data_IF_844365670054
#
_entry.id   IF_844365670054
#
_cell.length_a   1.000
_cell.length_b   1.000
_cell.length_c   1.000
_cell.angle_alpha   90.00
_cell.angle_beta   90.00
_cell.angle_gamma   90.00
#
_symmetry.space_group_name_H-M   'P 1'
#
loop_
_entity.id
_entity.type
_entity.pdbx_description
1 polymer ?
#
# COMPACT_ATOMS: atom_id res chain seq x y z
N UNK A 1 71.52 -111.60 -13.19
CA UNK A 1 70.05 -111.11 -12.54
C UNK A 1 69.63 -109.82 -13.18
N UNK A 2 68.78 -109.84 -13.46
CA UNK A 2 67.68 -108.67 -14.39
C UNK A 2 66.91 -108.44 -13.21
N UNK A 3 67.02 -106.90 -13.80
CA UNK A 3 65.63 -106.49 -12.58
C UNK A 3 65.45 -105.34 -13.50
N UNK A 4 63.58 -105.72 -13.56
CA UNK A 4 63.29 -104.79 -14.78
C UNK A 4 62.86 -103.36 -13.84
N UNK A 5 62.47 -102.52 -14.63
CA UNK A 5 61.87 -101.67 -14.93
C UNK A 5 60.87 -100.54 -13.73
N UNK A 6 60.45 -99.34 -13.27
CA UNK A 6 60.01 -98.54 -14.88
C UNK A 6 60.25 -97.15 -14.93
N UNK A 7 60.05 -96.48 -16.34
CA UNK A 7 59.84 -95.26 -16.37
C UNK A 7 58.23 -94.84 -16.33
N UNK A 8 57.86 -94.11 -15.33
CA UNK A 8 56.53 -93.60 -15.68
C UNK A 8 56.41 -92.29 -16.63
N UNK A 9 55.86 -93.02 -17.93
CA UNK A 9 54.92 -92.03 -18.80
C UNK A 9 53.60 -91.70 -18.32
N UNK A 10 53.49 -90.19 -17.70
CA UNK A 10 51.73 -89.97 -17.57
C UNK A 10 51.40 -90.08 -18.88
N UNK A 11 50.17 -91.02 -19.01
CA UNK A 11 49.51 -90.30 -20.41
C UNK A 11 48.53 -89.10 -19.17
N UNK A 12 48.21 -88.05 -20.52
CA UNK A 12 47.25 -87.26 -20.11
C UNK A 12 46.19 -87.89 -21.02
N UNK A 13 45.25 -87.92 -19.96
CA UNK A 13 43.85 -88.35 -20.73
C UNK A 13 42.91 -87.39 -20.82
N UNK A 14 43.54 -86.72 -22.53
CA UNK A 14 42.57 -85.89 -22.85
C UNK A 14 41.04 -86.32 -23.23
N UNK A 15 39.83 -86.26 -22.50
CA UNK A 15 39.22 -86.37 -22.52
C UNK A 15 38.64 -85.64 -23.72
N UNK A 16 38.46 -85.97 -24.66
CA UNK A 16 37.59 -85.48 -26.57
C UNK A 16 36.67 -86.16 -26.25
N UNK A 17 36.39 -85.08 -25.59
CA UNK A 17 33.91 -85.24 -26.09
C UNK A 17 33.90 -85.18 -27.33
N UNK A 18 33.62 -85.85 -28.06
CA UNK A 18 33.05 -85.90 -29.59
C UNK A 18 31.87 -85.54 -29.34
N UNK A 19 31.28 -84.26 -29.56
CA UNK A 19 29.91 -83.72 -29.71
C UNK A 19 29.58 -84.02 -30.92
N UNK A 20 28.40 -84.86 -31.26
CA UNK A 20 27.70 -84.80 -32.29
C UNK A 20 27.25 -83.43 -32.93
N UNK A 21 27.16 -83.16 -34.27
CA UNK A 21 26.38 -82.20 -34.98
C UNK A 21 25.23 -81.53 -34.26
N UNK A 22 24.51 -82.50 -34.23
CA UNK A 22 23.20 -82.79 -33.24
C UNK A 22 23.28 -81.38 -31.75
N UNK A 23 24.93 -81.88 -31.24
CA UNK A 23 24.71 -81.16 -30.09
C UNK A 23 25.19 -79.38 -30.47
N UNK A 24 26.19 -79.25 -31.56
CA UNK A 24 26.46 -78.31 -31.34
C UNK A 24 25.48 -77.62 -31.47
N UNK A 25 24.63 -77.95 -32.85
CA UNK A 25 23.42 -76.90 -33.25
C UNK A 25 22.39 -77.12 -31.73
N UNK A 26 21.81 -77.79 -31.31
CA UNK A 26 21.25 -77.13 -29.51
C UNK A 26 22.05 -76.30 -28.53
N UNK A 27 23.60 -76.17 -29.11
CA UNK A 27 24.04 -75.00 -27.84
C UNK A 27 24.08 -73.82 -28.90
N UNK A 28 24.13 -73.93 -30.25
CA UNK A 28 24.04 -72.34 -30.96
C UNK A 28 22.85 -72.45 -30.72
N UNK A 29 21.66 -73.19 -30.97
CA UNK A 29 20.06 -71.88 -30.84
C UNK A 29 19.65 -71.75 -29.21
N UNK A 30 20.61 -72.40 -28.16
CA UNK A 30 20.70 -72.00 -26.68
C UNK A 30 21.19 -71.00 -26.77
N UNK A 31 22.40 -71.04 -27.13
CA UNK A 31 22.85 -69.65 -27.30
C UNK A 31 22.37 -68.12 -27.65
N UNK A 32 21.58 -68.48 -28.99
CA UNK A 32 20.66 -67.58 -29.95
C UNK A 32 19.61 -66.86 -29.02
N UNK A 33 18.82 -68.12 -28.52
CA UNK A 33 17.35 -67.75 -27.58
C UNK A 33 17.96 -66.62 -26.65
N UNK A 34 18.71 -67.21 -25.49
CA UNK A 34 19.41 -66.76 -24.68
C UNK A 34 20.15 -65.48 -24.74
N UNK A 35 20.64 -65.06 -26.10
CA UNK A 35 20.68 -63.27 -26.36
C UNK A 35 19.78 -62.74 -26.75
N UNK A 36 18.84 -63.58 -27.71
CA UNK A 36 17.81 -62.80 -27.50
C UNK A 36 16.58 -62.20 -26.51
N UNK A 37 16.50 -63.07 -25.45
CA UNK A 37 16.27 -62.71 -23.84
C UNK A 37 16.91 -61.69 -23.30
N UNK A 38 18.28 -61.72 -23.50
CA UNK A 38 18.93 -60.75 -22.66
C UNK A 38 18.82 -59.23 -23.11
N UNK A 39 18.60 -58.95 -24.90
CA UNK A 39 18.48 -57.89 -25.75
C UNK A 39 17.01 -57.43 -25.52
N UNK A 40 15.94 -58.48 -24.82
CA UNK A 40 14.42 -57.90 -24.94
C UNK A 40 14.31 -57.83 -23.65
N UNK A 41 15.39 -58.11 -22.54
CA UNK A 41 15.25 -57.66 -21.08
C UNK A 41 15.86 -56.68 -20.84
N UNK A 42 17.09 -55.93 -21.49
CA UNK A 42 17.93 -55.02 -21.89
C UNK A 42 16.49 -53.81 -22.42
N UNK A 43 15.85 -54.21 -23.16
CA UNK A 43 14.94 -53.10 -23.92
C UNK A 43 13.67 -52.94 -22.64
N UNK A 44 13.29 -53.71 -22.27
CA UNK A 44 12.17 -53.70 -21.16
C UNK A 44 12.76 -52.50 -19.81
N UNK A 45 14.02 -52.90 -19.56
CA UNK A 45 14.98 -52.28 -18.20
C UNK A 45 14.91 -51.00 -19.11
N UNK A 46 15.31 -50.72 -20.38
CA UNK A 46 15.41 -49.07 -20.85
C UNK A 46 13.92 -48.41 -21.11
N UNK A 47 12.89 -49.05 -21.20
CA UNK A 47 11.69 -48.83 -21.29
C UNK A 47 11.50 -48.25 -19.80
N UNK A 48 11.20 -48.78 -18.94
CA UNK A 48 11.23 -48.41 -17.70
C UNK A 48 11.95 -47.44 -17.02
N UNK A 49 13.27 -47.22 -17.59
CA UNK A 49 14.04 -46.46 -16.87
C UNK A 49 13.98 -44.93 -17.79
N UNK A 50 13.50 -44.97 -18.81
CA UNK A 50 13.18 -44.14 -19.60
C UNK A 50 11.85 -43.29 -19.00
N UNK A 51 10.63 -44.52 -18.55
CA UNK A 51 9.51 -43.75 -17.99
C UNK A 51 9.33 -43.22 -16.56
N UNK A 52 10.35 -43.83 -16.12
CA UNK A 52 10.88 -43.25 -14.85
C UNK A 52 11.30 -41.71 -14.82
N UNK A 53 12.49 -41.84 -15.66
CA UNK A 53 12.77 -39.98 -15.89
C UNK A 53 12.07 -39.24 -16.65
N UNK A 54 11.05 -39.72 -17.33
CA UNK A 54 10.09 -39.13 -17.97
C UNK A 54 8.70 -38.44 -16.61
N UNK A 55 8.57 -39.50 -15.73
CA UNK A 55 7.88 -39.35 -14.57
C UNK A 55 8.90 -38.27 -13.59
N UNK A 56 9.69 -38.71 -13.44
CA UNK A 56 10.76 -37.60 -12.84
C UNK A 56 10.78 -36.19 -13.02
N UNK A 57 11.08 -35.45 -14.30
CA UNK A 57 11.12 -34.46 -15.47
C UNK A 57 9.59 -33.68 -15.24
N UNK A 58 8.79 -34.39 -14.91
CA UNK A 58 6.97 -34.05 -14.89
C UNK A 58 7.11 -33.58 -13.36
N UNK A 59 7.45 -34.51 -12.43
CA UNK A 59 7.32 -34.19 -11.00
C UNK A 59 8.12 -32.83 -10.78
N UNK A 60 9.32 -32.91 -11.36
CA UNK A 60 10.26 -31.75 -11.05
C UNK A 60 9.75 -30.17 -11.65
N UNK A 61 9.18 -30.25 -12.80
CA UNK A 61 8.38 -28.91 -13.35
C UNK A 61 7.59 -28.77 -12.74
N UNK A 62 6.44 -29.65 -12.30
CA UNK A 62 5.61 -29.46 -11.29
C UNK A 62 5.74 -28.60 -9.91
N UNK A 63 6.78 -29.26 -9.61
CA UNK A 63 7.06 -28.78 -8.15
C UNK A 63 7.62 -27.12 -8.14
N UNK A 64 8.33 -26.54 -9.33
CA UNK A 64 9.24 -25.43 -9.83
C UNK A 64 7.86 -24.87 -10.09
N UNK A 65 6.87 -25.08 -10.78
CA UNK A 65 5.70 -24.28 -11.07
C UNK A 65 5.13 -23.66 -9.99
N UNK A 66 4.53 -24.52 -8.59
CA UNK A 66 4.14 -24.40 -7.44
C UNK A 66 5.06 -23.88 -6.40
N UNK A 67 6.74 -23.48 -6.28
CA UNK A 67 7.52 -22.59 -5.81
C UNK A 67 7.37 -21.32 -5.99
N UNK A 68 7.57 -21.48 -7.85
CA UNK A 68 7.46 -20.11 -8.58
C UNK A 68 6.68 -19.22 -8.27
N UNK A 69 5.18 -19.87 -8.17
CA UNK A 69 3.86 -19.00 -8.35
C UNK A 69 4.04 -18.78 -7.05
N UNK A 70 4.20 -19.64 -5.92
CA UNK A 70 4.21 -19.11 -4.33
C UNK A 70 5.33 -17.73 -3.80
N UNK A 71 6.25 -17.94 -4.41
CA UNK A 71 7.27 -16.87 -3.97
C UNK A 71 6.76 -15.47 -5.00
N UNK A 72 6.29 -15.52 -6.27
CA UNK A 72 5.81 -14.88 -6.98
C UNK A 72 4.60 -14.05 -6.11
N UNK A 73 3.25 -14.75 -5.50
CA UNK A 73 2.32 -14.59 -4.62
C UNK A 73 2.93 -14.04 -3.33
N UNK A 74 3.71 -14.33 -2.42
CA UNK A 74 4.67 -13.70 -1.33
C UNK A 74 5.44 -12.25 -1.79
N UNK A 75 5.84 -12.28 -2.98
CA UNK A 75 6.30 -10.83 -3.09
C UNK A 75 4.87 -9.68 -3.46
N UNK A 76 4.05 -10.48 -4.05
CA UNK A 76 2.76 -9.40 -4.44
C UNK A 76 2.29 -9.21 -3.13
N UNK A 77 2.17 -10.26 -2.11
CA UNK A 77 1.67 -9.74 -0.93
C UNK A 77 2.32 -8.88 0.02
N UNK A 78 3.55 -8.76 -0.09
CA UNK A 78 4.74 -8.14 0.47
C UNK A 78 4.60 -6.44 -0.21
N UNK A 79 4.85 -6.63 -1.32
CA UNK A 79 3.98 -5.45 -2.18
C UNK A 79 2.90 -4.90 -1.59
N UNK A 80 1.98 -5.19 -1.95
CA UNK A 80 0.24 -4.81 -1.25
C UNK A 80 0.43 -4.56 0.24
N UNK A 81 0.76 -5.23 0.87
CA UNK A 81 1.26 -4.85 2.68
C UNK A 81 2.14 -3.47 2.31
N UNK A 82 3.19 -3.46 1.91
CA UNK A 82 4.05 -2.25 2.11
C UNK A 82 2.45 -0.92 1.44
N UNK A 83 2.20 -1.08 -0.08
CA UNK A 83 1.14 0.26 -0.01
C UNK A 83 0.69 0.39 0.81
N UNK A 84 -0.45 -0.88 1.37
CA UNK A 84 -0.93 -0.63 2.58
C UNK A 84 -0.52 0.02 3.49
N UNK A 85 0.19 -0.11 4.21
CA UNK A 85 0.88 0.20 5.38
C UNK A 85 1.69 2.09 4.78
N UNK A 86 1.81 2.29 3.77
CA UNK A 86 2.03 3.53 3.11
C UNK A 86 1.09 4.59 3.29
N UNK A 87 0.23 4.09 2.71
CA UNK A 87 -1.56 4.92 2.46
C UNK A 87 -2.23 5.15 4.21
N UNK A 88 -1.89 3.95 5.01
CA UNK A 88 -2.27 4.17 6.26
C UNK A 88 -1.62 5.28 6.81
N UNK A 89 -0.07 5.38 6.58
CA UNK A 89 0.77 6.35 7.41
C UNK A 89 0.52 7.89 7.11
N UNK A 90 0.54 7.85 5.65
CA UNK A 90 -0.43 8.92 4.98
C UNK A 90 -1.69 9.46 5.66
N UNK A 91 -2.66 8.92 5.59
CA UNK A 91 -3.57 9.08 6.04
C UNK A 91 -3.84 9.26 7.42
N UNK A 92 -3.21 9.09 8.39
CA UNK A 92 -2.87 9.55 9.38
C UNK A 92 -2.37 10.74 10.07
N UNK A 93 -0.88 10.96 8.89
CA UNK A 93 -0.37 12.03 9.06
C UNK A 93 -1.45 12.95 8.18
N UNK A 94 -1.99 13.26 7.39
CA UNK A 94 -3.37 14.33 6.92
C UNK A 94 -4.55 14.25 8.02
N UNK A 95 -4.68 13.46 8.74
CA UNK A 95 -5.24 12.92 9.73
C UNK A 95 -5.32 14.06 11.22
N UNK A 96 -4.07 14.11 11.48
CA UNK A 96 -3.08 14.40 12.59
C UNK A 96 -3.09 16.12 12.06
N UNK A 97 -2.47 16.42 11.09
CA UNK A 97 -2.35 17.59 10.45
C UNK A 97 -3.99 18.11 10.38
N UNK A 98 -4.97 17.91 10.11
CA UNK A 98 -6.41 18.11 10.03
C UNK A 98 -6.80 18.71 11.66
N UNK A 99 -6.56 17.78 12.13
CA UNK A 99 -7.06 17.89 13.80
C UNK A 99 -6.15 19.11 14.34
N UNK A 100 -4.97 19.18 14.02
CA UNK A 100 -4.12 20.43 14.35
C UNK A 100 -4.35 21.62 14.17
N UNK A 101 -4.80 22.09 12.58
CA UNK A 101 -5.56 23.00 12.42
C UNK A 101 -6.48 23.26 12.71
N UNK A 102 -7.94 22.64 12.71
CA UNK A 102 -8.98 22.52 13.44
C UNK A 102 -8.92 22.92 15.50
N UNK A 103 -8.22 22.37 15.72
CA UNK A 103 -7.79 23.00 17.09
C UNK A 103 -7.30 24.81 17.16
N UNK A 104 -6.01 24.61 16.15
CA UNK A 104 -5.83 25.96 16.08
C UNK A 104 -6.98 27.20 15.69
N UNK A 105 -7.74 26.53 14.76
CA UNK A 105 -8.77 27.40 14.48
C UNK A 105 -9.95 27.40 15.54
N UNK A 106 -9.91 26.23 16.49
CA UNK A 106 -11.33 26.82 17.32
C UNK A 106 -10.56 27.60 18.25
N UNK A 107 -9.20 27.50 19.11
CA UNK A 107 -8.87 28.23 19.86
C UNK A 107 -8.76 29.97 19.10
N UNK A 108 -8.41 30.54 17.79
CA UNK A 108 -8.95 31.62 17.13
C UNK A 108 -10.23 32.04 17.26
N UNK A 109 -10.85 31.32 16.95
CA UNK A 109 -12.15 31.82 17.27
C UNK A 109 -13.25 31.72 18.31
N UNK A 110 -12.66 30.77 19.49
CA UNK A 110 -12.79 31.18 21.12
C UNK A 110 -12.16 32.48 21.50
N UNK A 111 -11.41 32.84 21.32
CA UNK A 111 -10.71 33.85 21.03
C UNK A 111 -11.74 35.25 20.29
N UNK A 112 -11.84 35.04 19.62
CA UNK A 112 -12.54 36.28 18.57
C UNK A 112 -13.90 36.29 18.82
N UNK A 113 -14.22 35.82 19.23
CA UNK A 113 -15.57 35.26 20.33
C UNK A 113 -15.77 35.76 21.15
N UNK A 114 -14.90 35.63 21.88
CA UNK A 114 -14.92 36.46 23.65
C UNK A 114 -14.66 38.11 23.10
N UNK A 115 -13.40 38.18 22.21
CA UNK A 115 -13.45 39.72 22.15
C UNK A 115 -14.60 40.45 21.94
N UNK A 116 -15.63 39.50 20.81
CA UNK A 116 -16.59 40.45 20.69
C UNK A 116 -17.88 40.75 21.51
N UNK A 117 -18.31 39.50 22.28
CA UNK A 117 -18.47 39.70 23.35
C UNK A 117 -18.37 40.55 24.17
N UNK A 118 -17.06 40.71 24.96
CA UNK A 118 -16.78 41.86 25.30
C UNK A 118 -17.06 43.22 24.39
N UNK A 119 -16.86 43.66 23.32
CA UNK A 119 -16.63 44.56 22.49
C UNK A 119 -18.19 45.14 22.65
N UNK A 120 -19.26 43.79 22.72
CA UNK A 120 -20.78 43.61 22.28
C UNK A 120 -21.73 45.25 23.02
N UNK A 121 -21.63 44.75 24.39
CA UNK A 121 -22.06 45.96 24.76
C UNK A 121 -21.34 47.20 25.37
N UNK A 122 -20.23 47.79 24.50
CA UNK A 122 -19.78 48.99 24.53
C UNK A 122 -20.18 50.09 23.12
N UNK A 123 -20.49 48.91 22.51
CA UNK A 123 -20.52 49.23 21.02
C UNK A 123 -22.07 49.80 21.26
N UNK A 124 -22.98 48.91 21.64
CA UNK A 124 -24.17 48.88 21.59
C UNK A 124 -24.75 49.96 22.88
N UNK A 125 -24.39 50.29 23.70
CA UNK A 125 -24.57 51.38 24.28
C UNK A 125 -23.48 53.33 23.50
N UNK A 126 -23.27 53.13 22.46
CA UNK A 126 -22.24 54.02 22.29
C UNK A 126 -21.00 54.76 22.72
N UNK A 127 -20.57 53.56 23.72
CA UNK A 127 -19.20 53.83 24.51
C UNK A 127 -18.42 53.71 23.74
N UNK A 128 -17.95 52.89 22.46
CA UNK A 128 -16.99 52.47 22.04
C UNK A 128 -16.36 53.56 21.40
N UNK A 129 -14.87 53.20 20.95
CA UNK A 129 -14.55 54.06 20.30
C UNK A 129 -14.37 53.69 18.71
N UNK A 130 -14.17 54.67 17.58
CA UNK A 130 -14.13 54.67 16.24
C UNK A 130 -13.44 52.88 15.79
N UNK A 131 -12.15 53.21 16.37
CA UNK A 131 -11.02 51.85 16.26
C UNK A 131 -11.80 50.19 16.70
N UNK A 132 -12.69 50.51 18.10
CA UNK A 132 -13.27 49.42 18.58
C UNK A 132 -14.45 48.63 17.56
N UNK A 133 -15.30 50.26 17.17
CA UNK A 133 -16.14 49.36 16.06
C UNK A 133 -15.49 49.28 14.69
N UNK A 134 -14.72 49.60 14.05
CA UNK A 134 -14.21 49.26 12.83
C UNK A 134 -13.62 47.36 13.58
N UNK A 135 -13.30 47.26 14.39
CA UNK A 135 -12.83 46.06 14.94
C UNK A 135 -13.98 44.86 15.06
N UNK A 136 -14.51 45.98 15.92
CA UNK A 136 -16.01 44.77 15.68
C UNK A 136 -16.69 44.63 14.36
N UNK A 137 -16.74 45.69 13.54
CA UNK A 137 -17.28 45.34 12.02
C UNK A 137 -16.41 44.35 10.90
N UNK A 138 -14.74 44.31 11.25
CA UNK A 138 -14.31 43.21 10.68
C UNK A 138 -14.51 41.72 11.60
N UNK A 139 -14.89 41.41 12.89
CA UNK A 139 -15.38 40.41 13.47
C UNK A 139 -16.35 39.89 13.03
N UNK A 140 -17.84 40.90 12.96
CA UNK A 140 -18.54 40.57 11.83
C UNK A 140 -18.34 39.75 10.71
N UNK A 141 -17.69 40.35 10.04
CA UNK A 141 -17.50 39.77 8.54
C UNK A 141 -16.89 38.75 8.67
N UNK A 142 -16.04 38.21 9.57
CA UNK A 142 -15.00 36.80 9.40
C UNK A 142 -16.23 36.06 10.27
N UNK A 143 -17.74 35.99 10.76
CA UNK A 143 -18.05 34.86 11.21
C UNK A 143 -19.00 33.94 10.04
N UNK A 144 -19.11 33.03 9.98
CA UNK A 144 -19.76 32.01 8.63
C UNK A 144 -21.11 32.82 7.94
N UNK A 145 -21.54 33.46 8.87
CA UNK A 145 -23.02 33.81 8.22
C UNK A 145 -22.79 35.96 8.74
N UNK A 146 -21.55 36.10 8.78
CA UNK A 146 -21.30 37.93 8.67
C UNK A 146 -22.27 38.40 9.13
N UNK A 147 -23.08 38.05 10.07
CA UNK A 147 -24.47 38.80 11.10
C UNK A 147 -24.16 38.44 12.34
N UNK A 148 -24.60 39.06 13.00
CA UNK A 148 -24.74 38.87 14.54
C UNK A 148 -26.13 39.27 14.98
N UNK A 149 -26.73 38.50 16.12
CA UNK A 149 -28.34 38.76 16.70
C UNK A 149 -28.31 39.83 17.49
N UNK A 150 -29.12 40.20 17.56
CA UNK A 150 -28.87 41.54 18.64
C UNK A 150 -30.68 41.70 19.51
N UNK A 151 -30.89 42.05 21.04
CA UNK A 151 -31.85 42.02 21.62
C UNK A 151 -32.67 43.38 21.40
N UNK A 152 -31.58 44.35 20.92
CA UNK A 152 -32.05 45.64 21.21
C UNK A 152 -31.98 46.60 19.76
N UNK A 153 -32.50 47.88 19.36
CA UNK A 153 -32.14 48.41 18.16
C UNK A 153 -30.36 48.57 18.28
N UNK A 154 -30.17 48.68 17.40
CA UNK A 154 -28.34 49.02 17.21
C UNK A 154 -28.40 50.50 17.16
N UNK A 155 -27.17 51.65 17.69
CA UNK A 155 -26.93 53.14 17.58
C UNK A 155 -26.75 53.09 16.40
N UNK A 156 -27.75 54.75 15.65
CA UNK A 156 -28.03 54.58 14.17
C UNK A 156 -26.45 54.80 13.44
N UNK A 157 -25.23 55.17 14.86
CA UNK A 157 -23.88 55.94 14.34
C UNK A 157 -23.01 54.76 14.18
N UNK A 158 -23.63 53.52 14.25
CA UNK A 158 -22.86 52.38 13.85
C UNK A 158 -23.05 51.81 12.53
N UNK A 159 -23.81 52.60 11.75
CA UNK A 159 -24.51 51.99 10.08
C UNK A 159 -23.46 53.50 9.52
N UNK A 160 -22.08 52.97 9.22
CA UNK A 160 -21.27 53.79 8.66
C UNK A 160 -20.21 53.23 7.80
N UNK A 161 -19.62 53.58 7.24
CA UNK A 161 -18.42 53.13 6.67
C UNK A 161 -16.93 53.38 7.94
N UNK A 162 -16.37 52.22 8.34
CA UNK A 162 -15.28 51.53 9.01
C UNK A 162 -13.86 51.14 8.16
N UNK A 163 -12.74 51.99 8.94
CA UNK A 163 -11.64 51.25 7.98
C UNK A 163 -10.89 50.62 9.30
N UNK A 164 -10.60 49.17 8.87
CA UNK A 164 -9.75 48.90 9.22
C UNK A 164 -8.10 48.79 8.63
N UNK A 165 -6.70 49.01 9.11
CA UNK A 165 -5.30 49.06 8.82
C UNK A 165 -4.96 47.49 9.52
N UNK A 166 -4.62 46.16 8.92
CA UNK A 166 -4.12 45.11 8.96
C UNK A 166 -3.21 44.96 8.24
N UNK A 167 -1.67 45.10 9.15
CA UNK A 167 -0.60 45.03 8.26
C UNK A 167 -0.40 46.08 7.18
N UNK A 168 -0.40 45.80 5.53
CA UNK A 168 -0.33 46.41 4.47
C UNK A 168 -1.83 46.72 3.75
N UNK A 169 -2.39 46.44 4.56
CA UNK A 169 -4.05 46.14 4.12
C UNK A 169 -4.51 47.20 4.55
N UNK A 170 -5.34 48.14 4.01
CA UNK A 170 -6.57 48.97 4.78
C UNK A 170 -7.72 48.30 4.01
N UNK A 171 -8.84 47.66 5.04
CA UNK A 171 -9.99 47.38 4.53
C UNK A 171 -11.34 48.18 4.91
N UNK A 172 -11.92 48.52 3.78
CA UNK A 172 -13.17 49.57 4.08
C UNK A 172 -14.42 48.32 4.96
N UNK A 173 -15.36 48.85 5.54
CA UNK A 173 -16.37 47.78 6.23
C UNK A 173 -17.78 48.62 6.50
N UNK A 174 -18.59 48.22 5.70
CA UNK A 174 -19.78 48.62 6.62
C UNK A 174 -21.10 47.75 7.11
N UNK A 175 -21.45 48.68 8.06
CA UNK A 175 -22.23 47.90 8.94
C UNK A 175 -23.71 47.99 8.61
N UNK A 176 -24.96 47.10 8.16
CA UNK A 176 -26.07 46.85 7.91
C UNK A 176 -26.79 46.34 8.85
N UNK A 177 -27.71 47.37 9.29
CA UNK A 177 -28.56 46.62 10.36
C UNK A 177 -30.58 46.56 9.79
N UNK A 178 -30.69 45.34 10.11
CA UNK A 178 -32.07 44.99 9.87
C UNK A 178 -33.22 44.38 10.93
N UNK A 179 -34.25 44.35 10.92
CA UNK A 179 -35.22 43.91 11.62
C UNK A 179 -35.87 42.38 10.89
N UNK A 180 -35.14 41.37 11.78
CA UNK A 180 -35.60 40.28 10.89
C UNK A 180 -35.98 38.74 12.40
N UNK A 181 -37.44 38.01 11.84
CA UNK A 181 -37.93 37.32 12.91
C UNK A 181 -37.75 37.91 14.28
N UNK A 182 -38.22 39.11 14.72
CA UNK A 182 -38.35 39.91 15.97
C UNK A 182 -37.22 39.79 16.72
N UNK A 183 -36.34 40.06 16.04
CA UNK A 183 -34.34 40.26 16.17
C UNK A 183 -34.37 41.37 15.25
N UNK A 184 -33.01 42.69 16.48
CA UNK A 184 -32.17 43.08 15.98
C UNK A 184 -31.00 42.47 14.62
N UNK A 185 -30.46 42.45 13.56
CA UNK A 185 -29.64 41.59 13.18
C UNK A 185 -28.48 43.01 12.48
N UNK A 186 -27.36 42.49 12.29
CA UNK A 186 -25.80 43.49 12.04
C UNK A 186 -25.77 42.27 10.98
N UNK A 187 -25.28 43.13 10.04
CA UNK A 187 -23.97 42.36 8.62
C UNK A 187 -23.40 43.08 9.16
N UNK A 188 -21.79 42.66 8.20
CA UNK A 188 -20.68 43.77 7.98
C UNK A 188 -20.27 42.98 6.75
N UNK A 189 -20.23 44.09 5.80
CA UNK A 189 -19.73 43.59 4.08
C UNK A 189 -18.54 44.44 3.97
N UNK A 190 -17.73 43.99 3.33
CA UNK A 190 -16.75 44.43 2.74
C UNK A 190 -16.83 45.26 2.04
N UNK A 191 -16.96 46.30 1.86
CA UNK A 191 -16.86 47.35 0.53
C UNK A 191 -15.91 47.90 -0.03
N UNK A 192 -14.22 47.90 0.46
CA UNK A 192 -13.50 48.54 -0.56
C UNK A 192 -11.71 47.12 0.34
N UNK A 193 -11.14 47.36 -0.21
CA UNK A 193 -9.78 46.78 0.14
C UNK A 193 -8.74 47.41 -0.51
N UNK A 194 -7.61 47.95 -0.17
CA UNK A 194 -6.37 48.91 -0.53
C UNK A 194 -5.11 48.35 -0.02
N UNK A 195 -4.18 49.12 -0.75
CA UNK A 195 -2.98 48.65 0.19
C UNK A 195 -3.02 50.10 0.60
N UNK A 196 -2.49 49.89 2.03
CA UNK A 196 -2.25 50.85 2.80
C UNK A 196 -0.73 51.41 2.31
N UNK A 197 -0.70 52.54 2.29
CA UNK A 197 0.39 52.80 1.64
C UNK A 197 0.80 53.67 2.95
N UNK A 198 2.56 53.28 2.96
CA UNK A 198 2.85 53.73 4.74
C UNK A 198 3.40 55.21 4.00
N UNK A 199 2.76 56.12 4.65
CA UNK A 199 3.33 57.21 4.59
C UNK A 199 4.57 57.55 5.61
#
# INVERSE_FOLDING_TARGET
>A
MATDQPHATRPHDEWVVNYRQSDVDTIREQIEQTEATKRRLLLLVLIVAIAALAGAIILLSTNYALYSSSQSSKKKLEQEHAELKSRTDQIQQQLDAKTAKETSDAETRAEAQTRLDKLLPAVLNDRAGGGDVASFARMIYNLPNRRIELERKPPDKLFRNWRVTTGSTTETYTLVGGFVDGKWVVYSNLVARGESRKR
#
